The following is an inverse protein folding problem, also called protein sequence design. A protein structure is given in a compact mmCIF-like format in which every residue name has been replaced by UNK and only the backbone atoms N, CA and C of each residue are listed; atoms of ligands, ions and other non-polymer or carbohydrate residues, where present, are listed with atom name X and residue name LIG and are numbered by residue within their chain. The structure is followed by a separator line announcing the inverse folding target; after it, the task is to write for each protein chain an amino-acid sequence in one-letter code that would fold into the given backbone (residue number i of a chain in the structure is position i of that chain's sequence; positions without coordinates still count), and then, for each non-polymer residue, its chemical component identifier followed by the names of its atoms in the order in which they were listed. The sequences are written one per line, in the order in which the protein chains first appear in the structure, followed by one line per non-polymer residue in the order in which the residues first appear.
data_IF_740671207214
#
_entry.id   IF_740671207214
#
_cell.length_a   1.000
_cell.length_b   1.000
_cell.length_c   1.000
_cell.angle_alpha   90.00
_cell.angle_beta   90.00
_cell.angle_gamma   90.00
#
_symmetry.space_group_name_H-M   'P 1'
#
loop_
_entity.id
_entity.type
_entity.pdbx_description
1 polymer ?
#
# COMPACT_ATOMS: atom_id res chain seq x y z
N UNK A 1 5.31 3.50 -6.15
CA UNK A 1 4.95 2.87 -4.99
C UNK A 1 5.09 1.76 -5.10
N UNK A 2 5.86 0.50 -4.18
CA UNK A 2 5.95 -0.97 -4.31
C UNK A 2 5.26 -1.75 -3.98
N UNK A 3 4.83 -3.00 -4.39
CA UNK A 3 3.78 -3.98 -3.45
C UNK A 3 3.91 -3.70 -1.88
N UNK A 4 5.15 -4.03 -1.63
CA UNK A 4 5.71 -4.28 -0.11
C UNK A 4 5.13 -3.05 0.58
N UNK A 5 5.06 -1.97 0.75
CA UNK A 5 4.91 -0.42 1.18
C UNK A 5 3.84 -0.33 0.87
N UNK A 6 2.73 -0.79 0.00
CA UNK A 6 1.32 -0.71 -0.24
C UNK A 6 0.84 -1.39 0.70
N UNK A 7 1.13 -3.11 1.03
CA UNK A 7 0.47 -4.06 1.67
C UNK A 7 0.76 -3.83 3.09
N UNK A 8 1.94 -3.61 3.58
CA UNK A 8 2.55 -2.31 4.82
C UNK A 8 2.04 -1.81 5.13
N UNK A 9 1.70 -0.58 4.24
CA UNK A 9 0.44 0.46 4.84
C UNK A 9 -0.90 -0.25 5.45
N UNK A 10 -1.36 -1.30 4.59
CA UNK A 10 -2.78 -1.48 4.87
C UNK A 10 -2.56 -2.31 6.37
N UNK A 11 -1.33 -3.16 6.61
CA UNK A 11 -1.18 -4.16 7.63
C UNK A 11 -1.24 -2.71 8.91
N UNK A 12 -0.64 -1.52 9.11
CA UNK A 12 -0.32 -0.58 10.20
C UNK A 12 -1.64 -0.21 9.68
N UNK A 13 -2.34 0.24 9.38
CA UNK A 13 -3.44 0.55 9.70
C UNK A 13 -4.75 -0.55 9.93
N UNK A 14 -4.47 -1.53 10.19
CA UNK A 14 -5.16 -3.09 10.57
C UNK A 14 -6.28 -2.80 9.39
N UNK A 15 -6.01 -2.59 8.10
CA UNK A 15 -7.54 -3.15 7.60
C UNK A 15 -7.15 -4.57 6.71
N UNK A 16 -8.15 -5.34 6.20
CA UNK A 16 -8.45 -6.37 5.55
C UNK A 16 -8.74 -5.66 3.94
N UNK A 17 -8.09 -6.74 3.33
CA UNK A 17 -8.18 -6.60 1.22
C UNK A 17 -9.07 -5.83 1.20
N UNK A 18 -10.55 -6.34 1.95
CA UNK A 18 -12.16 -6.00 1.29
C UNK A 18 -12.18 -4.36 1.86
N UNK A 19 -11.94 -4.23 3.16
CA UNK A 19 -11.93 -2.75 3.45
C UNK A 19 -11.15 -1.89 3.21
N UNK A 20 -9.87 -2.13 2.91
CA UNK A 20 -9.04 -1.28 1.97
C UNK A 20 -9.36 -0.98 0.53
N UNK A 21 -10.02 -2.14 0.08
CA UNK A 21 -10.58 -2.06 -1.25
C UNK A 21 -11.97 -0.98 -1.35
N UNK A 22 -12.79 -0.95 -0.45
CA UNK A 22 -13.59 -0.55 -0.06
C UNK A 22 -13.29 1.19 0.05
N UNK A 23 -12.15 1.63 0.79
CA UNK A 23 -11.53 2.87 1.01
C UNK A 23 -11.06 3.40 -0.35
N UNK A 24 -10.53 2.56 -0.86
CA UNK A 24 -9.32 2.81 -2.27
C UNK A 24 -10.63 2.60 -3.39
N UNK A 25 -11.51 2.58 -3.45
CA UNK A 25 -13.04 2.70 -4.63
C UNK A 25 -12.32 1.31 -5.62
N UNK A 26 -11.64 0.44 -5.31
CA UNK A 26 -11.02 -0.93 -6.27
C UNK A 26 -11.89 -1.95 -5.66
N UNK A 27 -11.85 -3.09 -7.13
CA UNK A 27 -11.95 -4.56 -6.45
C UNK A 27 -11.18 -4.96 -5.08
N UNK A 28 -11.31 -5.61 -4.43
CA UNK A 28 -10.27 -6.85 -3.35
C UNK A 28 -9.79 -7.61 -4.77
N UNK A 29 -10.06 -8.06 -5.63
CA UNK A 29 -9.30 -8.55 -6.59
C UNK A 29 -7.91 -7.60 -7.39
N UNK A 30 -8.41 -6.93 -7.85
CA UNK A 30 -7.34 -5.67 -7.56
C UNK A 30 -6.12 -5.28 -6.10
N UNK A 31 -6.79 -5.80 -5.31
CA UNK A 31 -5.90 -5.54 -4.15
C UNK A 31 -5.00 -6.46 -3.74
N UNK A 32 -5.11 -7.59 -4.17
CA UNK A 32 -4.77 -8.81 -3.79
C UNK A 32 -3.68 -9.25 -4.85
N UNK A 33 -3.89 -8.59 -6.00
CA UNK A 33 -3.29 -9.14 -7.36
C UNK A 33 -1.74 -8.33 -7.30
N UNK A 34 -2.06 -6.83 -6.62
CA UNK A 34 -1.37 -5.88 -6.52
C UNK A 34 -0.37 -6.24 -5.08
N UNK A 35 -0.84 -6.66 -4.05
CA UNK A 35 -0.21 -7.60 -2.89
C UNK A 35 0.65 -8.97 -3.07
N UNK A 36 0.51 -9.26 -3.96
CA UNK A 36 1.08 -10.64 -4.70
C UNK A 36 2.16 -10.15 -5.84
N UNK A 37 2.57 -8.91 -6.43
CA UNK A 37 3.38 -8.23 -7.47
C UNK A 37 2.33 -9.40 -8.76
N UNK A 38 1.35 -9.51 -8.74
CA UNK A 38 0.77 -10.20 -9.96
C UNK A 38 0.07 -9.12 -10.77
N UNK A 39 0.04 -7.56 -10.41
CA UNK A 39 -0.16 -6.36 -11.23
C UNK A 39 0.34 -5.14 -10.82
N UNK A 40 1.18 -4.46 -11.30
CA UNK A 40 2.12 -2.91 -10.86
C UNK A 40 1.14 -2.08 -10.32
N UNK A 41 1.16 -1.76 -9.24
CA UNK A 41 0.16 -0.18 -9.20
C UNK A 41 0.18 0.98 -9.96
N UNK A 42 -0.67 1.50 -10.29
CA UNK A 42 -1.23 1.98 -11.29
C UNK A 42 -0.54 3.66 -11.10
N UNK A 43 -0.36 4.15 -11.82
CA UNK A 43 -0.23 5.98 -11.21
C UNK A 43 -1.67 6.32 -10.57
N UNK A 44 -3.45 5.80 -10.62
CA UNK A 44 -4.33 6.25 -10.39
C UNK A 44 -4.45 5.91 -8.98
N UNK A 45 -4.16 4.27 -9.20
CA UNK A 45 -4.02 3.66 -7.77
C UNK A 45 -2.77 4.48 -6.66
N UNK A 46 -2.36 4.52 -6.80
CA UNK A 46 -0.98 5.52 -6.10
C UNK A 46 -1.55 6.92 -5.74
N UNK A 47 -2.40 7.21 -6.54
CA UNK A 47 -3.19 8.61 -6.17
C UNK A 47 -3.91 8.51 -4.94
N UNK A 48 -4.99 7.44 -5.50
CA UNK A 48 -6.40 7.17 -4.66
C UNK A 48 -5.60 6.54 -3.06
N UNK A 49 -4.14 5.79 -3.23
CA UNK A 49 -3.49 5.72 -1.50
C UNK A 49 -3.09 6.83 -0.85
N UNK A 50 -2.46 7.77 -1.77
CA UNK A 50 -1.91 9.53 -1.08
C UNK A 50 -2.44 9.63 -0.41
N UNK A 51 -4.19 9.80 -1.07
CA UNK A 51 -5.21 10.89 -0.86
C UNK A 51 -5.91 9.59 0.60
N UNK A 52 -5.70 8.30 0.68
CA UNK A 52 -6.08 7.67 1.93
C UNK A 52 -5.11 7.81 3.01
N UNK A 53 -4.51 7.49 2.97
CA UNK A 53 -3.44 7.59 3.70
C UNK A 53 -2.57 8.74 4.35
N UNK A 54 -2.39 9.32 3.23
CA UNK A 54 -1.54 10.74 2.89
C UNK A 54 0.20 10.37 2.91
N UNK A 55 0.27 11.71 2.19
CA UNK A 55 2.22 11.66 1.91
C UNK A 55 2.50 11.09 2.97
N UNK A 56 2.72 12.15 4.25
CA UNK A 56 3.09 11.52 5.34
C UNK A 56 3.68 11.13 5.93
N UNK A 57 2.64 10.11 6.16
CA UNK A 57 2.56 8.71 6.66
C UNK A 57 3.22 7.70 5.46
N UNK A 58 2.79 7.87 4.08
CA UNK A 58 3.90 7.16 3.27
C UNK A 58 5.44 7.28 3.86
N UNK A 59 5.74 7.90 3.48
CA UNK A 59 6.98 8.42 3.14
C UNK A 59 7.78 8.23 4.47
N UNK A 60 7.00 8.27 6.05
CA UNK A 60 7.27 7.43 7.14
C UNK A 60 7.53 5.82 7.16
N UNK A 61 6.54 5.69 6.60
CA UNK A 61 6.32 3.96 6.19
C UNK A 61 7.78 3.73 5.83
N UNK A 62 8.16 4.18 4.91
CA UNK A 62 9.15 4.12 3.65
C UNK A 62 9.97 3.69 3.92
N UNK A 63 10.36 5.18 4.84
CA UNK A 63 12.09 5.32 5.40
C UNK A 63 12.46 4.40 5.94
N UNK A 64 10.91 3.99 7.12
CA UNK A 64 11.36 3.29 8.53
C UNK A 64 12.09 1.57 7.34
N UNK A 65 10.98 1.02 5.95
CA UNK A 65 10.93 0.05 5.67
C UNK A 65 12.46 -0.28 5.55
N UNK A 66 13.70 0.81 4.35
CA UNK A 66 14.46 1.19 4.13
C UNK A 66 15.14 1.13 5.26
N UNK A 67 15.37 1.70 6.35
CA UNK A 67 16.53 1.45 7.52
C UNK A 67 16.43 -0.31 7.90
N UNK A 68 15.49 -0.79 8.42
CA UNK A 68 15.19 -1.88 8.64
C UNK A 68 15.70 -2.80 7.29
N UNK A 69 16.00 -2.90 5.99
CA UNK A 69 16.30 -3.91 5.14
C UNK A 69 17.63 -3.24 4.84
N UNK A 70 18.47 -2.49 5.72
CA UNK A 70 19.97 -1.92 5.72
C UNK A 70 20.80 -2.80 6.44
N UNK A 71 20.15 -3.26 7.44
CA UNK A 71 20.49 -3.72 8.93
C UNK A 71 20.31 -5.27 8.97
N UNK A 72 19.67 -5.79 7.55
CA UNK A 72 19.67 -7.37 7.68
C UNK A 72 20.84 -7.31 6.34
#
# INVERSE_FOLDING_TARGET
MDSKLFKTLRQLNQLTQLQAADRLKVSRALLALVETDKTPISRALERKVNEEFGLEQIEHVKKTMDLLNRNL
#
